data_IF_565846230589
#
_entry.id   IF_565846230589
#
_cell.length_a   1.000
_cell.length_b   1.000
_cell.length_c   1.000
_cell.angle_alpha   90.00
_cell.angle_beta   90.00
_cell.angle_gamma   90.00
#
_symmetry.space_group_name_H-M   'P 1'
#
loop_
_entity.id
_entity.type
_entity.pdbx_description
1 polymer ?
#
# COMPACT_ATOMS: atom_id res chain seq x y z
N UNK A 1 -45.02 -29.04 32.27
CA UNK A 1 -43.51 -28.33 32.51
C UNK A 1 -42.74 -28.18 31.78
N UNK A 2 -42.73 -27.59 30.70
CA UNK A 2 -42.56 -25.90 30.92
C UNK A 2 -41.36 -25.06 30.83
N UNK A 3 -40.74 -25.32 29.41
CA UNK A 3 -39.75 -24.00 29.74
C UNK A 3 -38.95 -23.64 28.02
N UNK A 4 -40.00 -22.49 27.81
CA UNK A 4 -39.74 -22.42 26.59
C UNK A 4 -39.08 -20.95 26.37
N UNK A 5 -38.46 -20.94 25.08
CA UNK A 5 -37.88 -19.58 24.75
C UNK A 5 -36.12 -19.54 24.55
N UNK A 6 -35.59 -19.20 23.77
CA UNK A 6 -35.93 -18.26 22.43
C UNK A 6 -35.09 -18.68 20.91
N UNK A 7 -35.41 -18.45 20.07
CA UNK A 7 -35.03 -17.48 19.50
C UNK A 7 -33.81 -16.92 19.19
N UNK A 8 -33.00 -16.63 18.54
CA UNK A 8 -32.18 -15.15 17.89
C UNK A 8 -31.12 -15.67 16.92
N UNK A 9 -31.11 -15.76 16.06
CA UNK A 9 -30.51 -14.55 14.41
C UNK A 9 -29.39 -14.78 14.76
N UNK A 10 -28.94 -14.45 13.14
CA UNK A 10 -27.65 -14.36 12.78
C UNK A 10 -27.36 -14.97 11.35
N UNK A 11 -27.02 -14.30 10.55
CA UNK A 11 -26.78 -14.26 9.09
C UNK A 11 -25.35 -14.02 9.07
N UNK A 12 -24.64 -14.84 9.83
CA UNK A 12 -23.13 -14.86 9.65
C UNK A 12 -22.19 -15.77 8.78
N UNK A 13 -22.44 -15.97 7.34
CA UNK A 13 -21.98 -16.56 6.69
C UNK A 13 -21.22 -15.54 5.78
N UNK A 14 -20.80 -15.06 6.35
CA UNK A 14 -19.79 -13.72 5.13
C UNK A 14 -18.95 -13.25 5.81
N UNK A 15 -18.77 -13.43 7.04
CA UNK A 15 -17.86 -12.32 8.12
C UNK A 15 -16.28 -13.36 8.61
N UNK A 16 -16.67 -14.21 8.00
CA UNK A 16 -15.52 -15.20 8.15
C UNK A 16 -14.25 -15.28 7.14
N UNK A 17 -14.51 -14.77 6.06
CA UNK A 17 -13.33 -15.28 5.15
C UNK A 17 -12.60 -14.32 5.42
N UNK A 18 -12.69 -12.82 5.73
CA UNK A 18 -11.07 -11.85 5.78
C UNK A 18 -10.98 -12.33 7.19
N UNK A 19 -11.43 -12.77 8.20
CA UNK A 19 -10.80 -13.05 9.22
C UNK A 19 -9.75 -14.17 9.34
N UNK A 20 -10.19 -15.27 8.72
CA UNK A 20 -9.37 -16.68 7.84
C UNK A 20 -8.16 -15.90 7.17
N UNK A 21 -8.38 -15.10 6.45
CA UNK A 21 -7.58 -14.79 5.70
C UNK A 21 -6.71 -13.91 6.43
N UNK A 22 -6.65 -12.93 7.07
CA UNK A 22 -6.04 -12.36 7.53
C UNK A 22 -5.19 -12.89 8.42
N UNK A 23 -5.24 -13.69 9.10
CA UNK A 23 -4.50 -14.43 10.23
C UNK A 23 -3.54 -15.79 9.30
N UNK A 24 -3.93 -16.06 8.19
CA UNK A 24 -2.76 -17.04 7.29
C UNK A 24 -1.64 -15.70 6.48
N UNK A 25 -2.20 -14.62 6.44
CA UNK A 25 -1.38 -13.51 5.23
C UNK A 25 -0.21 -12.99 6.18
N UNK A 26 -0.31 -13.22 8.00
CA UNK A 26 0.12 -12.12 8.68
C UNK A 26 1.63 -13.61 8.78
N UNK A 27 1.61 -14.63 8.43
CA UNK A 27 2.95 -15.40 7.95
C UNK A 27 3.94 -15.25 7.08
N UNK A 28 3.35 -14.77 6.20
CA UNK A 28 3.73 -13.99 5.00
C UNK A 28 4.44 -12.78 5.05
N UNK A 29 3.56 -11.76 5.45
CA UNK A 29 3.70 -10.61 5.81
C UNK A 29 5.43 -9.99 6.70
N UNK A 30 6.02 -11.06 7.06
CA UNK A 30 7.53 -10.74 7.71
C UNK A 30 8.27 -10.04 6.88
N UNK A 31 7.78 -9.77 5.94
CA UNK A 31 9.31 -8.67 5.07
C UNK A 31 8.83 -7.38 5.54
N UNK A 32 9.37 -6.69 6.68
CA UNK A 32 9.72 -5.62 6.94
C UNK A 32 10.02 -4.89 5.92
N UNK A 33 9.32 -3.72 5.49
CA UNK A 33 9.19 -2.77 4.67
C UNK A 33 10.35 -2.02 4.82
N UNK A 34 11.44 -1.21 4.04
CA UNK A 34 12.62 -0.74 4.49
C UNK A 34 13.00 0.79 3.75
N UNK A 35 13.30 1.45 4.46
CA UNK A 35 12.98 2.94 3.46
C UNK A 35 14.36 2.61 2.44
N UNK A 36 13.76 3.33 0.85
CA UNK A 36 14.24 2.97 -0.17
C UNK A 36 15.77 3.70 -0.19
N UNK A 37 16.77 2.53 -0.60
CA UNK A 37 18.01 2.83 -0.68
C UNK A 37 18.21 4.69 -1.33
N UNK A 38 19.08 4.93 -0.47
CA UNK A 38 19.43 6.43 -1.05
C UNK A 38 19.66 6.79 -2.37
N UNK A 39 18.47 7.44 -3.18
CA UNK A 39 18.67 7.48 -4.64
C UNK A 39 19.10 8.28 -5.09
N UNK A 40 19.91 8.58 -6.38
CA UNK A 40 20.40 9.83 -6.69
C UNK A 40 20.13 9.64 -8.43
N UNK A 41 19.33 10.82 -8.46
CA UNK A 41 18.85 11.08 -10.09
C UNK A 41 19.80 11.77 -10.87
N UNK A 42 20.06 11.03 -11.91
CA UNK A 42 21.49 11.51 -13.24
C UNK A 42 21.24 13.08 -13.35
N UNK A 43 20.11 13.81 -13.28
CA UNK A 43 19.95 15.06 -13.67
C UNK A 43 19.80 15.68 -11.77
N UNK A 44 20.19 17.36 -12.07
CA UNK A 44 19.68 17.55 -10.71
C UNK A 44 18.51 18.17 -11.18
N UNK A 45 17.53 17.15 -10.02
CA UNK A 45 16.15 17.74 -10.09
C UNK A 45 15.99 19.78 -8.68
N UNK A 46 14.91 20.46 -9.22
CA UNK A 46 14.61 20.99 -7.96
C UNK A 46 13.76 20.50 -7.13
N UNK A 47 13.02 20.47 -5.73
CA UNK A 47 12.08 20.26 -5.08
C UNK A 47 10.63 20.53 -6.07
N UNK A 48 10.59 21.48 -6.85
CA UNK A 48 9.69 21.74 -7.26
C UNK A 48 9.08 21.08 -8.28
N UNK A 49 10.16 20.50 -9.06
CA UNK A 49 10.25 19.71 -10.21
C UNK A 49 10.02 18.38 -9.70
N UNK A 50 10.85 17.64 -9.06
CA UNK A 50 9.48 16.43 -8.09
C UNK A 50 8.77 16.15 -7.77
N UNK A 51 8.61 17.95 -6.95
CA UNK A 51 6.79 17.60 -6.60
C UNK A 51 6.10 17.54 -7.84
N UNK A 52 6.24 18.29 -8.72
CA UNK A 52 5.54 17.92 -10.07
C UNK A 52 5.38 16.68 -11.10
N UNK A 53 6.59 16.20 -10.92
CA UNK A 53 6.93 14.46 -10.85
C UNK A 53 5.91 12.97 -10.65
N UNK A 54 5.58 13.64 -9.11
CA UNK A 54 4.90 13.22 -7.87
C UNK A 54 3.47 13.23 -8.35
N UNK A 55 3.43 14.69 -8.90
CA UNK A 55 1.86 14.82 -8.91
C UNK A 55 1.23 14.32 -9.72
N UNK A 56 1.92 14.44 -10.95
CA UNK A 56 1.58 14.00 -12.42
C UNK A 56 1.55 12.55 -12.33
N UNK A 57 2.28 11.89 -11.75
CA UNK A 57 2.41 10.45 -11.47
C UNK A 57 1.15 9.96 -10.54
N UNK A 58 0.60 10.59 -9.38
CA UNK A 58 -0.42 10.33 -8.58
C UNK A 58 -1.72 10.80 -9.36
N UNK A 59 -1.98 11.79 -10.26
CA UNK A 59 -3.16 11.83 -11.15
C UNK A 59 -3.39 10.88 -12.20
N UNK A 60 -2.27 10.55 -12.99
CA UNK A 60 -2.31 9.02 -14.07
C UNK A 60 -1.92 7.93 -13.05
N UNK A 61 -1.51 7.62 -11.99
CA UNK A 61 -1.67 6.34 -11.39
C UNK A 61 -3.44 5.26 -11.71
N UNK A 62 -4.36 5.87 -11.21
CA UNK A 62 -5.50 5.12 -11.18
C UNK A 62 -5.90 4.86 -13.07
N UNK A 63 -4.84 5.31 -14.12
CA UNK A 63 -5.10 4.87 -15.49
C UNK A 63 -4.27 4.25 -15.86
N UNK A 64 -3.29 3.77 -14.92
CA UNK A 64 -2.19 2.49 -15.35
C UNK A 64 -3.00 1.38 -14.80
N UNK A 65 -4.14 1.43 -14.37
CA UNK A 65 -4.70 -0.14 -13.95
C UNK A 65 -4.57 -0.51 -13.02
N UNK A 66 -5.11 -1.63 -12.25
CA UNK A 66 -6.02 -1.95 -10.84
C UNK A 66 -7.11 -1.27 -10.33
N UNK A 67 -7.26 -0.89 -9.09
CA UNK A 67 -8.18 -0.28 -8.12
C UNK A 67 -7.60 1.03 -7.90
N UNK A 68 -8.34 1.92 -7.97
CA UNK A 68 -8.23 3.32 -7.04
C UNK A 68 -7.83 3.05 -5.88
N UNK A 69 -8.55 2.52 -5.06
CA UNK A 69 -8.55 2.11 -3.77
C UNK A 69 -7.18 1.47 -3.20
N UNK A 70 -6.67 0.76 -4.38
CA UNK A 70 -5.31 0.26 -3.58
C UNK A 70 -4.29 1.23 -3.96
N UNK A 71 -4.86 2.05 -5.18
CA UNK A 71 -3.37 3.15 -5.54
C UNK A 71 -3.84 4.32 -4.22
N UNK A 72 -4.56 4.96 -3.96
CA UNK A 72 -5.23 5.54 -2.34
C UNK A 72 -4.18 4.84 -1.09
N UNK A 73 -4.34 3.59 -0.99
CA UNK A 73 -3.93 2.67 -0.15
C UNK A 73 -2.15 2.96 -0.35
N UNK A 74 -1.87 2.60 -1.86
CA UNK A 74 -0.29 2.81 -1.91
C UNK A 74 0.39 4.22 -1.39
N UNK A 75 -0.66 5.32 -1.81
CA UNK A 75 0.02 6.66 -1.68
C UNK A 75 -0.06 7.05 -0.09
N UNK A 76 -1.39 6.19 0.69
CA UNK A 76 -0.93 6.35 2.10
C UNK A 76 -0.08 6.26 2.36
N UNK A 77 0.43 4.84 2.02
CA UNK A 77 1.56 3.87 2.43
C UNK A 77 3.06 4.59 2.32
N UNK A 78 2.76 5.67 1.05
CA UNK A 78 4.38 6.13 0.70
C UNK A 78 4.32 7.52 1.50
N UNK A 79 3.40 8.43 1.82
CA UNK A 79 3.32 9.41 2.62
C UNK A 79 3.90 8.90 3.94
N UNK A 80 3.36 7.52 4.53
CA UNK A 80 3.52 7.17 5.82
C UNK A 80 5.19 6.68 6.26
N UNK A 81 5.23 6.98 7.29
CA UNK A 81 6.30 5.56 7.83
C UNK A 81 6.13 4.76 7.70
N UNK A 82 7.57 3.58 7.60
CA UNK A 82 7.57 2.29 7.36
C UNK A 82 6.49 1.54 8.01
N UNK A 83 6.39 1.83 8.94
CA UNK A 83 5.42 1.09 10.10
C UNK A 83 3.77 1.22 9.64
N UNK A 84 3.64 2.10 9.42
CA UNK A 84 2.38 2.48 8.85
C UNK A 84 2.20 2.14 7.64
N UNK A 85 3.28 2.40 6.97
CA UNK A 85 2.96 1.71 5.25
C UNK A 85 2.63 0.34 5.13
N UNK A 86 3.20 -0.54 6.38
CA UNK A 86 2.71 -1.75 6.19
C UNK A 86 1.21 -2.06 6.91
N UNK A 87 0.78 -1.21 7.57
CA UNK A 87 -0.34 -1.72 8.29
C UNK A 87 -1.27 -1.19 7.22
N UNK A 88 -1.26 -0.14 6.55
CA UNK A 88 -2.04 0.44 5.47
C UNK A 88 -1.81 -1.11 4.03
N UNK A 89 -1.12 -1.08 3.78
CA UNK A 89 -0.88 -2.35 2.47
C UNK A 89 -1.02 -3.73 3.27
N UNK A 90 -1.36 -3.74 4.54
CA UNK A 90 -2.05 -5.26 5.01
C UNK A 90 -3.33 -5.04 5.07
N UNK A 91 -3.79 -3.90 5.50
CA UNK A 91 -5.37 -2.94 5.44
C UNK A 91 -5.81 -3.35 4.08
N UNK A 92 -5.20 -3.69 2.76
CA UNK A 92 -5.75 -2.88 1.42
C UNK A 92 -5.47 -4.89 1.12
N UNK A 93 -5.14 -5.62 1.70
CA UNK A 93 -5.07 -6.86 1.16
C UNK A 93 -3.62 -6.55 -0.26
N UNK A 94 -2.83 -5.83 0.03
CA UNK A 94 -1.74 -5.80 -0.68
C UNK A 94 -0.40 -6.25 -0.27
N UNK A 95 0.17 -7.09 -0.96
CA UNK A 95 1.21 -7.78 -1.11
C UNK A 95 2.63 -7.28 -1.46
N UNK A 96 3.33 -6.83 -0.52
CA UNK A 96 4.72 -5.90 -1.14
C UNK A 96 5.80 -7.43 -1.29
N UNK A 97 6.42 -7.18 -2.60
CA UNK A 97 7.47 -7.61 -2.99
C UNK A 97 8.78 -7.45 -2.59
N UNK A 98 9.10 -6.06 -2.89
CA UNK A 98 10.24 -5.18 -2.60
C UNK A 98 10.18 -4.65 -1.32
N UNK A 99 11.45 -4.39 -1.08
CA UNK A 99 11.67 -4.30 0.23
C UNK A 99 11.25 -2.46 0.81
N UNK A 100 11.47 -1.84 -0.56
CA UNK A 100 11.24 -0.54 -0.74
C UNK A 100 9.75 0.09 -1.08
N UNK A 101 8.90 -1.10 -0.68
CA UNK A 101 7.74 -0.80 -2.08
C UNK A 101 7.18 -0.28 -3.00
N UNK A 102 8.58 -0.79 -3.95
CA UNK A 102 8.72 -0.22 -5.36
C UNK A 102 7.69 -0.73 -6.40
N UNK A 103 7.33 -2.27 -5.84
CA UNK A 103 6.77 -3.09 -6.18
C UNK A 103 5.66 -3.71 -5.25
N UNK A 104 4.66 -3.82 -5.55
CA UNK A 104 3.41 -3.87 -4.85
C UNK A 104 2.39 -5.13 -5.54
N UNK A 105 1.46 -5.88 -4.93
CA UNK A 105 0.89 -7.16 -5.88
C UNK A 105 -0.22 -6.74 -5.00
N UNK A 106 -1.59 -6.79 -5.58
CA UNK A 106 -2.86 -7.15 -5.25
C UNK A 106 -3.50 -8.72 -5.00
N UNK A 107 -4.55 -8.72 -4.16
CA UNK A 107 -5.02 -10.05 -3.95
C UNK A 107 -5.29 -10.16 -5.20
N UNK A 108 -5.99 -9.60 -6.13
CA UNK A 108 -6.13 -10.13 -7.63
C UNK A 108 -5.15 -10.34 -8.63
N UNK A 109 -4.05 -9.54 -7.72
CA UNK A 109 -2.36 -10.43 -9.33
C UNK A 109 -2.66 -9.05 -9.45
N UNK A 110 -3.43 -7.99 -9.57
CA UNK A 110 -2.67 -6.83 -10.42
C UNK A 110 -1.48 -5.88 -9.70
N UNK A 111 -0.10 -5.61 -10.58
CA UNK A 111 0.60 -5.15 -10.33
C UNK A 111 0.77 -3.37 -10.13
N UNK A 112 1.25 -3.16 -8.72
CA UNK A 112 1.82 -1.49 -8.48
C UNK A 112 3.19 -1.64 -9.01
N UNK A 113 3.42 -0.16 -9.62
CA UNK A 113 5.09 -0.21 -9.56
C UNK A 113 5.43 1.36 -9.23
N UNK A 114 5.60 1.41 -8.17
CA UNK A 114 5.77 2.86 -7.21
C UNK A 114 7.27 2.84 -7.84
N UNK A 115 7.67 4.34 -8.85
CA UNK A 115 8.78 4.95 -8.97
C UNK A 115 9.51 5.45 -7.17
N UNK A 116 10.76 5.14 -7.76
CA UNK A 116 11.45 5.62 -6.11
C UNK A 116 11.53 7.16 -5.92
N UNK A 117 10.90 7.68 -7.05
CA UNK A 117 10.67 9.58 -6.60
C UNK A 117 9.67 9.60 -6.35
N UNK A 118 8.73 9.06 -6.45
CA UNK A 118 7.55 8.89 -5.38
C UNK A 118 7.97 8.83 -3.67
N UNK A 119 8.06 7.92 -3.35
CA UNK A 119 8.76 6.61 -2.47
C UNK A 119 9.94 7.09 -1.73
N UNK A 120 10.41 8.41 -2.55
CA UNK A 120 12.20 9.03 -1.43
C UNK A 120 12.27 10.14 -2.30
N UNK A 121 12.74 10.91 -1.65
CA UNK A 121 13.54 12.19 -2.27
C UNK A 121 14.99 12.11 -2.68
N UNK A 122 15.17 12.24 -4.33
CA UNK A 122 16.71 12.41 -4.52
C UNK A 122 17.69 12.99 -3.46
N UNK A 123 19.06 12.54 -3.16
CA UNK A 123 20.17 13.19 -2.43
C UNK A 123 20.52 14.31 -3.21
N UNK A 124 20.49 14.55 -4.44
CA UNK A 124 20.63 15.39 -5.54
C UNK A 124 20.24 17.02 -5.57
N UNK A 125 19.33 17.19 -4.55
CA UNK A 125 17.64 17.80 -4.89
C UNK A 125 18.68 19.71 -4.83
N UNK A 126 18.72 20.74 -5.82
CA UNK A 126 18.67 21.76 -5.53
C UNK A 126 18.24 22.87 -4.75
N UNK A 127 18.18 23.38 -3.73
CA UNK A 127 17.57 24.89 -3.79
C UNK A 127 17.69 25.44 -4.19
N UNK A 128 16.77 26.20 -5.04
CA UNK A 128 16.63 27.66 -5.95
C UNK A 128 17.02 29.10 -5.53
#
# INVERSE_FOLDING_TARGET
MGCVGSSEKGVDGLFTFHETFRTQIHSWHQKKIKKPKVWKHPESLTRAQLKQMRDEFWDTAPHYGGQKEIWDALRAAAEAEISLAQLIVDSAGVIVTSEDLSTCYDERGAKYDLPKYVLSEPTNLKDD
#
